data_IF_770851430953
#
_entry.id   IF_770851430953
#
_cell.length_a   1.000
_cell.length_b   1.000
_cell.length_c   1.000
_cell.angle_alpha   90.00
_cell.angle_beta   90.00
_cell.angle_gamma   90.00
#
_symmetry.space_group_name_H-M   'P 1'
#
loop_
_entity.id
_entity.type
_entity.pdbx_description
1 polymer ?
#
# COMPACT_ATOMS: atom_id res chain seq x y z
N UNK A 1 31.00 37.10 -32.12
CA UNK A 1 32.03 36.79 -31.33
C UNK A 1 32.62 35.86 -30.95
N UNK A 2 32.82 34.84 -31.70
CA UNK A 2 34.58 34.58 -31.95
C UNK A 2 34.99 34.34 -30.47
N UNK A 3 35.61 33.26 -30.35
CA UNK A 3 36.23 31.96 -31.31
C UNK A 3 36.66 30.93 -30.41
N UNK A 4 36.29 29.84 -30.81
CA UNK A 4 37.68 29.18 -31.59
C UNK A 4 38.37 28.21 -31.09
N UNK A 5 38.24 26.52 -31.07
CA UNK A 5 39.86 26.08 -31.50
C UNK A 5 40.56 25.50 -30.31
N UNK A 6 41.04 24.53 -30.31
CA UNK A 6 41.65 23.02 -30.90
C UNK A 6 41.33 21.90 -30.42
N UNK A 7 41.02 20.97 -30.27
CA UNK A 7 42.37 19.82 -31.68
C UNK A 7 43.37 19.81 -31.05
N UNK A 8 43.90 18.70 -30.44
CA UNK A 8 44.93 17.70 -31.35
C UNK A 8 44.94 16.12 -30.42
N UNK A 9 44.88 14.85 -31.62
CA UNK A 9 45.51 14.12 -31.42
C UNK A 9 47.18 13.90 -32.01
N UNK A 10 47.57 12.88 -31.39
CA UNK A 10 48.87 12.24 -32.37
C UNK A 10 48.68 10.66 -32.15
N UNK A 11 48.70 10.04 -32.99
CA UNK A 11 49.31 8.94 -33.48
C UNK A 11 50.59 8.54 -33.73
N UNK A 12 51.32 7.49 -34.25
CA UNK A 12 51.83 6.24 -33.39
C UNK A 12 53.57 6.31 -33.78
N UNK A 13 54.08 5.19 -33.44
CA UNK A 13 55.49 4.27 -34.14
C UNK A 13 55.83 4.23 -32.86
N UNK A 14 56.65 2.46 -33.08
CA UNK A 14 56.76 1.58 -34.09
C UNK A 14 57.65 0.74 -33.31
N UNK A 15 57.73 -0.60 -33.79
CA UNK A 15 58.40 -1.64 -34.36
C UNK A 15 59.58 -1.79 -33.80
N UNK A 16 59.79 -3.03 -33.31
CA UNK A 16 61.46 -3.69 -33.68
C UNK A 16 61.34 -5.25 -33.09
N UNK A 17 61.13 -5.94 -34.11
CA UNK A 17 61.63 -7.51 -33.85
C UNK A 17 62.83 -7.63 -33.91
N UNK A 18 63.26 -9.02 -32.67
CA UNK A 18 64.68 -9.77 -32.36
C UNK A 18 63.72 -10.93 -32.18
N UNK A 19 64.37 -11.98 -33.49
CA UNK A 19 64.02 -13.36 -33.01
C UNK A 19 65.77 -13.48 -32.98
N UNK A 20 65.92 -14.73 -32.40
CA UNK A 20 67.08 -15.23 -32.99
C UNK A 20 67.29 -16.87 -32.87
N UNK A 21 67.18 -17.60 -33.59
CA UNK A 21 67.36 -18.98 -34.50
C UNK A 21 68.56 -19.74 -33.39
N UNK A 22 68.34 -20.88 -33.66
CA UNK A 22 68.37 -22.50 -32.61
C UNK A 22 70.10 -22.92 -32.71
N UNK A 23 69.90 -23.57 -31.49
CA UNK A 23 71.54 -24.76 -31.78
C UNK A 23 70.62 -25.80 -30.48
N UNK A 24 70.75 -26.99 -31.47
CA UNK A 24 71.91 -28.13 -31.68
C UNK A 24 71.47 -29.19 -29.99
N UNK A 25 70.77 -30.19 -30.49
CA UNK A 25 71.30 -31.69 -30.95
C UNK A 25 72.00 -32.25 -29.41
N UNK A 26 71.34 -33.21 -28.43
CA UNK A 26 71.87 -34.12 -28.59
C UNK A 26 71.02 -35.34 -27.93
N UNK A 27 71.23 -36.53 -28.78
CA UNK A 27 70.32 -37.42 -28.18
C UNK A 27 71.61 -38.61 -27.31
N UNK A 28 70.38 -39.49 -26.32
CA UNK A 28 71.07 -40.18 -25.53
C UNK A 28 69.83 -41.01 -24.99
N UNK A 29 69.18 -41.76 -25.50
CA UNK A 29 69.23 -43.42 -25.14
C UNK A 29 69.58 -43.94 -24.37
N UNK A 30 69.65 -45.36 -24.25
CA UNK A 30 68.07 -45.77 -23.62
C UNK A 30 68.61 -46.19 -22.16
N UNK A 31 67.10 -46.68 -21.39
CA UNK A 31 66.67 -48.30 -20.74
C UNK A 31 65.44 -48.01 -20.12
N UNK A 32 64.94 -49.07 -19.87
CA UNK A 32 63.47 -49.36 -19.61
C UNK A 32 63.54 -49.64 -18.28
N UNK A 33 62.95 -49.02 -17.35
CA UNK A 33 62.43 -49.68 -16.19
C UNK A 33 61.39 -49.27 -15.72
N UNK A 34 60.55 -50.20 -15.61
CA UNK A 34 59.39 -50.48 -14.59
C UNK A 34 58.67 -49.46 -14.30
N UNK A 35 56.81 -49.98 -14.23
CA UNK A 35 56.02 -48.97 -13.87
C UNK A 35 56.16 -48.68 -12.32
N UNK A 36 56.36 -47.39 -12.00
CA UNK A 36 56.01 -47.06 -10.75
C UNK A 36 54.55 -46.54 -10.71
N UNK A 37 53.95 -46.89 -9.16
CA UNK A 37 52.10 -47.26 -8.90
C UNK A 37 52.11 -45.71 -8.41
N UNK A 38 52.87 -44.99 -8.98
CA UNK A 38 52.41 -43.43 -8.90
C UNK A 38 51.53 -42.71 -9.47
N UNK A 39 50.68 -43.28 -10.40
CA UNK A 39 49.45 -42.73 -11.03
C UNK A 39 48.54 -43.00 -10.52
N UNK A 40 48.63 -43.90 -10.46
CA UNK A 40 46.90 -44.03 -9.15
C UNK A 40 46.64 -43.25 -8.25
N UNK A 41 47.68 -42.43 -7.73
CA UNK A 41 47.22 -41.84 -6.83
C UNK A 41 46.95 -39.94 -6.67
N UNK A 42 47.58 -39.61 -7.62
CA UNK A 42 47.20 -38.54 -7.79
C UNK A 42 45.90 -38.52 -8.97
N UNK A 43 45.35 -39.33 -9.50
CA UNK A 43 44.18 -39.32 -10.06
C UNK A 43 43.20 -39.83 -8.83
N UNK A 44 43.30 -40.49 -7.86
CA UNK A 44 42.53 -40.19 -6.48
C UNK A 44 42.25 -39.28 -6.23
N UNK A 45 43.54 -38.63 -5.33
CA UNK A 45 43.51 -36.93 -4.98
C UNK A 45 42.75 -35.72 -5.79
N UNK A 46 43.10 -35.93 -6.85
CA UNK A 46 42.30 -34.94 -7.87
C UNK A 46 40.53 -35.36 -7.98
N UNK A 47 40.02 -36.16 -7.96
CA UNK A 47 39.10 -36.66 -8.23
C UNK A 47 38.38 -36.27 -6.77
N UNK A 48 38.94 -36.43 -5.78
CA UNK A 48 38.68 -36.21 -4.07
C UNK A 48 38.59 -34.48 -4.27
N UNK A 49 39.23 -33.78 -4.25
CA UNK A 49 38.93 -32.22 -4.85
C UNK A 49 38.13 -31.68 -5.33
N UNK A 50 38.03 -32.68 -7.45
CA UNK A 50 36.90 -31.79 -7.31
C UNK A 50 35.56 -32.38 -7.16
N UNK A 51 35.61 -33.42 -6.12
CA UNK A 51 34.20 -33.76 -5.94
C UNK A 51 33.83 -32.51 -4.36
N UNK A 52 34.86 -32.48 -3.61
CA UNK A 52 35.16 -31.21 -2.69
C UNK A 52 34.37 -30.01 -3.20
N UNK A 53 34.93 -29.40 -4.40
CA UNK A 53 34.82 -28.57 -4.89
C UNK A 53 33.26 -28.34 -5.69
N UNK A 54 32.65 -29.45 -6.09
CA UNK A 54 31.33 -29.83 -6.70
C UNK A 54 30.12 -29.88 -5.57
N UNK A 55 30.68 -30.59 -4.17
CA UNK A 55 29.74 -30.31 -3.25
C UNK A 55 29.68 -28.97 -2.39
N UNK A 56 30.44 -28.05 -2.56
CA UNK A 56 30.73 -26.95 -2.05
C UNK A 56 29.81 -26.10 -3.41
N UNK A 57 30.19 -26.24 -4.16
CA UNK A 57 29.16 -25.64 -5.50
C UNK A 57 27.40 -26.11 -5.25
N UNK A 58 27.15 -27.02 -4.99
CA UNK A 58 26.11 -27.42 -5.28
C UNK A 58 25.14 -27.38 -3.60
N UNK A 59 26.27 -27.14 -2.47
CA UNK A 59 25.70 -26.55 -1.07
C UNK A 59 25.34 -25.16 -1.93
N UNK A 60 26.14 -24.00 -2.05
CA UNK A 60 26.10 -22.60 -2.72
C UNK A 60 24.31 -22.94 -3.24
N UNK A 61 24.28 -23.51 -4.52
CA UNK A 61 23.32 -23.76 -5.30
C UNK A 61 21.58 -23.93 -4.51
N UNK A 62 21.72 -24.80 -3.53
CA UNK A 62 20.94 -25.25 -2.32
C UNK A 62 20.43 -23.98 -1.42
N UNK A 63 21.17 -23.12 -0.94
CA UNK A 63 21.20 -22.12 0.04
C UNK A 63 20.62 -20.83 -1.03
N UNK A 64 21.16 -20.67 -2.20
CA UNK A 64 20.45 -19.54 -2.96
C UNK A 64 19.32 -19.99 -3.26
N UNK A 65 18.78 -21.15 -3.67
CA UNK A 65 17.41 -21.62 -4.08
C UNK A 65 16.67 -21.23 -2.89
N UNK A 66 17.33 -22.13 -1.32
CA UNK A 66 16.56 -21.58 -0.41
C UNK A 66 15.76 -19.71 0.01
N UNK A 67 16.72 -19.13 -0.03
CA UNK A 67 16.93 -17.71 0.14
C UNK A 67 16.17 -17.25 -1.28
N UNK A 68 16.17 -17.84 -1.79
CA UNK A 68 14.92 -17.29 -3.25
C UNK A 68 13.42 -17.79 -2.85
N UNK A 69 13.28 -19.13 -2.23
CA UNK A 69 12.20 -19.22 -2.16
C UNK A 69 11.42 -18.40 -1.02
N UNK A 70 12.50 -17.94 0.31
CA UNK A 70 12.18 -17.20 1.25
C UNK A 70 11.69 -16.10 0.78
N UNK A 71 12.39 -15.20 -0.11
CA UNK A 71 11.85 -14.03 -0.60
C UNK A 71 10.55 -13.91 -1.07
N UNK A 72 10.00 -14.87 -2.25
CA UNK A 72 8.93 -15.15 -3.18
C UNK A 72 8.08 -15.44 -1.83
N UNK A 73 7.84 -16.51 -0.87
CA UNK A 73 7.28 -16.39 0.64
C UNK A 73 6.83 -15.40 0.56
N UNK A 74 8.13 -14.81 1.34
CA UNK A 74 7.82 -13.28 2.32
C UNK A 74 6.97 -12.50 0.94
N UNK A 75 7.53 -12.19 0.09
CA UNK A 75 6.42 -10.85 -0.90
C UNK A 75 5.36 -11.62 -1.13
N UNK A 76 4.64 -13.26 -1.01
CA UNK A 76 3.79 -13.89 -1.35
C UNK A 76 2.42 -13.19 -0.33
N UNK A 77 3.31 -13.74 1.31
CA UNK A 77 2.52 -13.26 2.00
C UNK A 77 2.28 -11.70 2.65
N UNK A 78 3.38 -10.41 2.39
CA UNK A 78 2.82 -9.09 2.12
C UNK A 78 1.76 -9.01 1.12
N UNK A 79 1.99 -9.32 0.08
CA UNK A 79 0.74 -9.44 -1.13
C UNK A 79 -0.61 -9.62 -1.08
N UNK A 80 -0.49 -10.91 -0.28
CA UNK A 80 -2.09 -11.62 0.13
C UNK A 80 -2.52 -10.81 0.96
N UNK A 81 -1.74 -10.13 1.71
CA UNK A 81 -2.50 -9.42 3.16
C UNK A 81 -2.49 -8.04 3.21
N UNK A 82 -2.86 -7.50 1.82
CA UNK A 82 -3.07 -5.98 1.82
C UNK A 82 -4.89 -6.27 1.54
N UNK A 83 -5.44 -5.77 3.08
CA UNK A 83 -6.78 -5.50 3.42
C UNK A 83 -7.21 -4.14 2.82
N UNK A 84 -8.61 -3.75 2.77
CA UNK A 84 -9.36 -2.57 2.40
C UNK A 84 -8.98 -1.55 3.70
N UNK A 85 -8.55 -0.83 3.18
CA UNK A 85 -8.74 0.49 4.54
C UNK A 85 -10.33 0.45 5.26
N UNK A 86 -10.07 0.91 6.94
CA UNK A 86 -11.23 1.27 7.08
C UNK A 86 -11.20 2.63 7.26
N UNK A 87 -12.70 3.00 6.95
CA UNK A 87 -12.86 4.17 6.91
C UNK A 87 -14.36 3.99 8.15
N UNK A 88 -14.57 5.07 8.82
CA UNK A 88 -15.28 5.46 9.63
C UNK A 88 -15.42 6.61 10.65
N UNK A 89 -17.19 7.15 10.83
CA UNK A 89 -17.26 8.08 12.30
C UNK A 89 -16.54 7.82 13.22
N UNK A 90 -15.90 9.01 13.52
CA UNK A 90 -15.24 9.04 15.02
C UNK A 90 -16.14 9.81 16.02
N UNK A 91 -16.63 11.22 15.60
CA UNK A 91 -17.39 11.78 16.73
C UNK A 91 -17.93 12.75 15.73
N UNK A 92 -19.09 13.76 16.09
CA UNK A 92 -19.54 14.81 15.62
C UNK A 92 -20.25 15.77 16.75
N UNK A 93 -20.04 16.99 16.04
CA UNK A 93 -20.25 17.84 16.96
C UNK A 93 -21.05 19.44 16.47
N UNK A 94 -22.54 19.92 17.11
CA UNK A 94 -22.95 20.69 16.08
C UNK A 94 -22.46 22.08 16.12
N UNK A 95 -22.48 22.87 15.26
CA UNK A 95 -21.59 24.34 14.99
C UNK A 95 -23.02 25.19 14.94
N UNK A 96 -23.22 26.39 15.41
CA UNK A 96 -24.06 27.36 15.13
C UNK A 96 -25.50 27.04 15.06
N UNK A 97 -25.71 26.50 13.88
CA UNK A 97 -27.40 25.86 13.69
C UNK A 97 -27.74 24.61 14.20
N UNK A 98 -28.47 24.84 15.27
CA UNK A 98 -29.50 23.24 15.56
C UNK A 98 -30.65 23.73 15.85
N UNK A 99 -31.53 23.18 14.47
CA UNK A 99 -32.70 24.36 14.59
C UNK A 99 -33.30 23.20 14.70
N UNK A 100 -34.74 22.64 15.52
CA UNK A 100 -35.69 21.33 15.42
C UNK A 100 -36.73 21.48 15.64
N UNK A 101 -37.46 21.66 14.89
CA UNK A 101 -39.20 21.42 14.78
C UNK A 101 -39.62 20.91 16.20
N UNK A 102 -41.23 21.32 15.68
CA UNK A 102 -41.93 20.23 17.02
C UNK A 102 -42.86 19.43 16.72
N UNK A 103 -42.76 18.54 17.50
CA UNK A 103 -44.32 17.16 16.96
C UNK A 103 -45.09 17.77 15.78
N UNK A 104 -46.16 18.76 15.77
CA UNK A 104 -46.91 18.97 15.06
C UNK A 104 -46.09 19.66 13.89
N UNK A 105 -45.01 20.01 13.68
CA UNK A 105 -44.30 20.53 12.74
C UNK A 105 -42.74 20.53 12.70
N UNK A 106 -42.96 18.99 11.90
CA UNK A 106 -41.60 18.33 12.25
C UNK A 106 -40.44 18.61 11.26
N UNK A 107 -39.36 19.20 11.51
CA UNK A 107 -37.99 19.28 10.41
C UNK A 107 -36.98 19.89 11.50
N UNK A 108 -36.13 19.96 10.77
CA UNK A 108 -34.77 20.02 11.45
C UNK A 108 -33.83 20.52 10.13
N UNK A 109 -32.88 21.53 10.37
CA UNK A 109 -31.81 22.38 9.88
C UNK A 109 -30.32 22.31 11.21
N UNK A 110 -29.86 21.46 10.86
CA UNK A 110 -28.74 21.39 11.59
C UNK A 110 -27.52 21.34 10.80
N UNK A 111 -26.18 21.52 11.66
CA UNK A 111 -24.92 22.27 10.99
C UNK A 111 -23.55 21.11 11.84
N UNK A 112 -23.35 20.61 11.63
CA UNK A 112 -22.67 19.55 12.28
C UNK A 112 -21.14 18.94 11.61
N UNK A 113 -20.17 19.62 12.65
CA UNK A 113 -18.59 18.75 11.97
C UNK A 113 -18.35 17.60 12.44
N UNK A 114 -18.46 16.90 11.59
CA UNK A 114 -18.37 15.23 11.93
C UNK A 114 -16.76 14.97 11.46
N UNK A 115 -15.85 13.99 12.56
CA UNK A 115 -14.73 13.94 12.45
C UNK A 115 -14.85 12.21 11.43
N UNK A 116 -13.84 12.36 10.53
CA UNK A 116 -14.13 11.12 9.98
C UNK A 116 -12.69 10.54 9.94
N UNK A 117 -12.15 9.24 10.31
CA UNK A 117 -11.20 8.26 10.71
C UNK A 117 -10.81 7.22 9.58
N UNK A 118 -9.64 7.45 8.42
CA UNK A 118 -9.23 6.67 7.88
C UNK A 118 -7.79 5.88 8.04
N UNK A 119 -8.10 4.39 8.46
CA UNK A 119 -7.17 3.49 8.99
C UNK A 119 -6.78 2.78 7.70
N UNK A 120 -5.48 3.06 7.44
CA UNK A 120 -4.96 2.05 6.55
C UNK A 120 -4.05 1.36 7.38
N UNK A 121 -4.32 -0.51 7.19
CA UNK A 121 -3.82 -1.03 7.91
C UNK A 121 -2.50 -2.23 7.22
N UNK A 122 -2.16 -1.88 5.52
CA UNK A 122 -1.38 -2.24 4.41
C UNK A 122 -0.21 -1.67 4.56
N UNK A 123 0.97 -1.92 4.16
CA UNK A 123 1.83 -1.44 4.47
C UNK A 123 2.34 -0.97 3.22
N UNK A 124 1.67 -0.41 2.58
CA UNK A 124 1.85 0.69 1.43
C UNK A 124 1.15 1.88 1.57
N UNK A 125 1.39 3.22 1.33
CA UNK A 125 0.21 4.31 1.07
C UNK A 125 -1.07 4.09 0.63
N UNK A 126 -2.09 4.80 0.84
CA UNK A 126 -3.33 4.47 0.46
C UNK A 126 -3.49 6.00 -0.19
N UNK A 127 -3.85 6.44 -0.92
CA UNK A 127 -3.83 7.40 -1.81
C UNK A 127 -5.47 7.05 -2.82
N UNK A 128 -6.68 8.08 -2.08
CA UNK A 128 -7.78 7.96 -2.32
C UNK A 128 -8.16 9.19 -3.08
N UNK A 129 -9.49 9.46 -3.72
CA UNK A 129 -10.11 10.27 -4.60
C UNK A 129 -10.76 10.64 -3.85
N UNK A 130 -11.58 11.97 -3.99
CA UNK A 130 -12.73 12.45 -3.55
C UNK A 130 -13.85 11.96 -3.51
N UNK A 131 -14.71 12.07 -2.22
CA UNK A 131 -15.76 10.78 -2.19
C UNK A 131 -16.96 11.72 -1.50
N UNK A 132 -18.39 11.34 -1.40
CA UNK A 132 -19.36 11.92 -0.63
C UNK A 132 -19.67 11.25 0.03
N UNK A 133 -19.61 11.48 1.41
CA UNK A 133 -20.71 10.95 2.46
C UNK A 133 -21.76 11.62 2.30
N UNK A 134 -23.08 10.59 2.28
CA UNK A 134 -24.57 10.77 2.41
C UNK A 134 -24.45 10.07 4.28
N UNK A 135 -25.69 10.90 4.46
CA UNK A 135 -26.30 11.20 5.73
C UNK A 135 -27.59 11.16 5.53
N UNK A 136 -28.09 10.24 5.88
CA UNK A 136 -29.77 9.83 5.62
C UNK A 136 -30.49 9.14 6.83
N UNK A 137 -31.87 9.91 6.69
CA UNK A 137 -32.88 9.57 7.88
C UNK A 137 -33.71 8.35 7.31
N UNK A 138 -33.83 7.91 8.10
CA UNK A 138 -34.46 5.84 7.59
C UNK A 138 -34.40 5.80 6.15
N UNK A 139 -33.01 6.08 5.67
CA UNK A 139 -32.87 5.76 4.25
C UNK A 139 -33.14 6.83 3.21
N UNK A 140 -33.72 7.89 4.03
CA UNK A 140 -33.98 9.45 2.88
C UNK A 140 -33.04 9.81 2.58
N UNK A 141 -31.61 10.51 2.10
CA UNK A 141 -30.87 11.36 1.89
C UNK A 141 -31.02 12.71 2.76
N UNK A 142 -30.64 13.36 3.83
CA UNK A 142 -30.84 14.61 4.20
C UNK A 142 -29.48 15.23 4.62
N UNK A 143 -28.53 14.86 4.10
CA UNK A 143 -27.09 15.96 3.95
C UNK A 143 -25.88 14.55 3.02
N UNK A 144 -25.32 15.62 2.55
CA UNK A 144 -23.72 15.50 2.36
C UNK A 144 -22.67 15.72 2.21
N UNK A 145 -21.47 15.63 2.53
CA UNK A 145 -20.12 15.99 2.74
C UNK A 145 -19.67 15.32 1.94
N UNK A 146 -18.53 16.48 1.49
CA UNK A 146 -17.74 15.88 0.63
C UNK A 146 -15.91 15.69 1.31
N UNK A 147 -15.65 14.28 1.18
CA UNK A 147 -13.98 14.19 1.50
C UNK A 147 -13.08 14.88 0.48
N UNK A 148 -12.05 14.88 0.71
CA UNK A 148 -11.18 15.09 -0.53
C UNK A 148 -10.44 14.29 -0.52
N UNK A 149 -9.45 14.22 -2.17
CA UNK A 149 -9.04 13.67 -2.15
C UNK A 149 -7.40 13.70 -0.58
N UNK A 150 -7.01 12.62 -0.63
CA UNK A 150 -5.42 12.69 0.41
C UNK A 150 -4.78 11.50 0.14
N UNK A 151 -3.65 11.02 1.32
CA UNK A 151 -2.98 9.88 1.29
C UNK A 151 -2.91 9.65 2.80
N UNK A 152 -2.81 8.57 3.24
CA UNK A 152 -2.62 7.49 4.06
C UNK A 152 -1.35 6.53 4.69
N UNK A 153 -0.26 7.52 5.38
CA UNK A 153 0.93 6.07 5.45
C UNK A 153 0.72 5.04 5.28
N UNK A 154 1.53 4.13 5.29
CA UNK A 154 1.48 2.72 5.19
C UNK A 154 1.12 2.65 7.16
N UNK A 155 0.50 1.43 7.49
CA UNK A 155 0.10 1.13 9.16
C UNK A 155 -0.49 2.32 9.78
N UNK A 156 -1.09 3.39 9.26
CA UNK A 156 -1.20 4.81 9.90
C UNK A 156 -2.90 5.04 9.63
N UNK A 157 -3.16 6.11 10.19
CA UNK A 157 -4.58 6.41 10.61
C UNK A 157 -4.49 8.12 10.54
N UNK A 158 -5.78 8.69 10.18
CA UNK A 158 -5.95 10.12 8.78
C UNK A 158 -7.08 10.12 9.85
N UNK A 159 -7.14 11.27 10.59
CA UNK A 159 -7.95 12.38 10.66
C UNK A 159 -9.02 13.16 9.87
N UNK A 160 -9.77 13.52 9.58
CA UNK A 160 -10.44 13.95 8.30
C UNK A 160 -12.03 14.93 9.00
N UNK A 161 -11.59 16.04 8.83
CA UNK A 161 -12.78 17.20 9.87
C UNK A 161 -13.73 17.45 8.40
N UNK A 162 -15.16 17.24 8.50
CA UNK A 162 -15.90 17.73 7.34
C UNK A 162 -17.21 18.59 7.96
N UNK A 163 -17.05 19.61 7.53
CA UNK A 163 -19.03 20.54 8.59
C UNK A 163 -19.75 19.68 7.10
N UNK A 164 -20.94 19.00 7.39
CA UNK A 164 -22.37 18.73 7.06
C UNK A 164 -23.23 20.03 7.78
N UNK A 165 -24.14 19.94 6.51
CA UNK A 165 -25.69 20.56 6.59
C UNK A 165 -26.48 19.91 6.81
N UNK A 166 -27.37 19.35 7.54
CA UNK A 166 -28.46 17.73 7.78
C UNK A 166 -30.00 18.49 7.30
N UNK A 167 -30.88 18.78 6.71
CA UNK A 167 -32.14 19.18 6.55
C UNK A 167 -33.38 18.06 5.94
N UNK A 168 -34.13 18.36 6.72
CA UNK A 168 -35.43 17.60 6.47
C UNK A 168 -36.15 17.87 5.15
N UNK A 169 -35.52 18.67 4.35
CA UNK A 169 -36.70 19.51 3.33
C UNK A 169 -36.62 18.35 2.01
N UNK A 170 -35.89 17.21 2.01
CA UNK A 170 -36.07 16.00 1.42
C UNK A 170 -36.96 15.11 2.21
N UNK A 171 -37.68 15.26 2.72
CA UNK A 171 -38.61 13.91 3.84
C UNK A 171 -39.86 14.71 3.61
N UNK A 172 -40.38 13.52 2.12
CA UNK A 172 -41.76 14.41 1.31
C UNK A 172 -42.85 13.66 2.42
N UNK A 173 -43.85 14.88 2.75
CA UNK A 173 -45.00 15.42 3.49
C UNK A 173 -45.90 14.05 3.81
N UNK A 174 -46.04 12.83 3.46
CA UNK A 174 -47.07 12.36 3.67
C UNK A 174 -47.39 10.63 4.20
N UNK A 175 -45.98 10.49 4.74
CA UNK A 175 -46.29 9.15 5.58
C UNK A 175 -44.82 9.21 6.49
N UNK A 176 -43.91 10.01 7.00
CA UNK A 176 -43.06 10.07 7.35
C UNK A 176 -42.80 11.14 8.51
N UNK A 177 -43.66 12.26 9.03
CA UNK A 177 -43.72 13.28 9.38
C UNK A 177 -44.20 13.12 10.67
N UNK A 178 -44.75 11.71 10.47
CA UNK A 178 -45.65 11.35 12.08
C UNK A 178 -44.66 10.54 12.63
N UNK A 179 -43.46 9.71 11.73
CA UNK A 179 -42.34 9.34 12.49
C UNK A 179 -41.10 10.26 13.21
N UNK A 180 -40.69 11.31 12.19
CA UNK A 180 -40.19 12.29 12.17
C UNK A 180 -40.54 13.46 13.58
N UNK A 181 -42.18 13.48 13.77
CA UNK A 181 -42.70 14.50 14.99
C UNK A 181 -42.06 13.33 16.48
N UNK A 182 -42.83 11.95 16.11
CA UNK A 182 -42.06 11.36 17.05
C UNK A 182 -40.87 11.23 17.94
N UNK A 183 -40.22 11.32 16.49
CA UNK A 183 -38.51 10.83 16.75
C UNK A 183 -38.04 12.42 17.63
N UNK A 184 -38.76 13.39 17.03
CA UNK A 184 -38.73 14.55 17.73
C UNK A 184 -39.30 15.00 19.53
N UNK A 185 -40.04 13.95 19.84
CA UNK A 185 -41.07 14.37 20.76
C UNK A 185 -40.03 13.21 21.52
N UNK A 186 -39.66 12.28 21.37
CA UNK A 186 -38.82 11.43 21.94
C UNK A 186 -37.22 12.23 21.76
N UNK A 187 -36.64 13.00 21.62
CA UNK A 187 -35.74 13.17 22.12
C UNK A 187 -34.39 12.80 21.31
N UNK A 188 -34.89 12.14 20.43
CA UNK A 188 -33.56 11.01 19.51
C UNK A 188 -34.17 11.18 18.35
N UNK A 189 -32.97 11.64 17.58
CA UNK A 189 -33.06 11.52 15.77
C UNK A 189 -32.08 10.27 15.60
N UNK A 190 -32.45 9.79 14.75
CA UNK A 190 -31.43 8.31 14.19
C UNK A 190 -30.70 8.58 12.66
N UNK A 191 -29.84 8.90 12.66
CA UNK A 191 -28.90 9.00 11.32
C UNK A 191 -28.48 7.89 11.19
N UNK A 192 -28.42 7.60 9.25
CA UNK A 192 -27.25 6.61 8.90
C UNK A 192 -25.82 7.61 7.84
N UNK A 193 -24.98 6.75 8.07
CA UNK A 193 -23.97 7.63 7.12
C UNK A 193 -23.38 5.97 6.00
N UNK A 194 -23.01 7.04 5.05
CA UNK A 194 -22.53 5.91 3.84
C UNK A 194 -21.58 6.43 3.11
N UNK A 195 -20.25 5.62 2.56
CA UNK A 195 -19.63 6.62 1.70
C UNK A 195 -18.92 5.13 0.89
N UNK A 196 -18.62 5.55 -0.11
CA UNK A 196 -17.34 4.68 -0.65
C UNK A 196 -16.36 5.57 -1.33
N UNK A 197 -14.81 5.56 -0.64
CA UNK A 197 -13.52 6.06 -0.85
C UNK A 197 -13.21 5.09 -1.92
N UNK A 198 -12.93 5.52 -3.47
CA UNK A 198 -12.05 4.96 -4.50
C UNK A 198 -10.76 5.36 -4.08
N UNK A 199 -9.37 4.58 -3.92
CA UNK A 199 -8.53 4.67 -3.70
C UNK A 199 -7.14 3.55 -4.37
N UNK A 200 -6.29 3.59 -4.25
CA UNK A 200 -4.89 2.78 -4.51
C UNK A 200 -3.96 2.47 -3.78
N UNK A 201 -3.82 1.65 -3.34
CA UNK A 201 -2.20 0.88 -1.92
C UNK A 201 -1.07 0.90 -2.92
N UNK A 202 -0.05 2.24 -2.54
CA UNK A 202 0.95 2.44 -2.86
C UNK A 202 2.06 1.46 -2.73
N UNK A 203 2.55 0.19 -2.92
CA UNK A 203 3.87 -0.46 -2.41
C UNK A 203 5.05 0.16 -3.19
N UNK A 204 6.30 0.08 -2.77
CA UNK A 204 7.67 0.57 -3.35
C UNK A 204 7.39 1.55 -4.36
N UNK A 205 6.71 2.11 -4.26
CA UNK A 205 6.54 3.11 -5.57
C UNK A 205 6.00 2.21 -6.93
N UNK A 206 6.58 0.79 -7.31
CA UNK A 206 6.29 0.16 -8.05
C UNK A 206 4.65 -0.38 -8.61
N UNK A 207 4.30 -1.47 -6.99
CA UNK A 207 2.86 -2.09 -6.90
C UNK A 207 1.88 -1.41 -6.74
N UNK A 208 0.94 -0.65 -7.67
CA UNK A 208 -0.13 -0.25 -7.61
C UNK A 208 -1.71 -1.14 -6.87
N UNK A 209 -2.21 -0.95 -6.41
CA UNK A 209 -3.57 -2.24 -5.88
C UNK A 209 -4.50 -0.90 -5.79
N UNK A 210 -5.39 -1.22 -6.65
CA UNK A 210 -7.36 -0.97 -6.42
C UNK A 210 -7.70 -1.20 -5.01
N UNK A 211 -7.76 -0.29 -4.34
CA UNK A 211 -8.66 -0.69 -2.88
C UNK A 211 -9.98 0.44 -2.42
N UNK A 212 -10.76 -0.15 -1.95
CA UNK A 212 -12.43 0.63 -1.01
C UNK A 212 -11.80 0.91 0.11
N UNK A 213 -12.10 2.35 0.28
CA UNK A 213 -12.41 2.39 1.70
C UNK A 213 -14.27 2.10 1.95
N UNK A 214 -14.83 1.19 2.29
CA UNK A 214 -16.00 1.74 2.53
C UNK A 214 -16.60 2.20 4.26
N UNK A 215 -17.57 2.78 3.97
CA UNK A 215 -18.22 2.88 5.25
C UNK A 215 -19.84 3.19 5.72
N UNK A 216 -20.44 2.21 6.68
CA UNK A 216 -21.88 1.97 6.81
C UNK A 216 -21.79 2.30 8.09
N UNK A 217 -22.38 3.28 8.48
CA UNK A 217 -22.45 4.01 10.52
C UNK A 217 -24.18 4.29 10.40
N UNK A 218 -24.47 3.58 11.63
CA UNK A 218 -25.76 3.99 12.42
C UNK A 218 -25.44 5.27 13.57
N UNK A 219 -25.97 6.16 14.11
CA UNK A 219 -25.30 6.83 14.51
C UNK A 219 -27.25 7.29 15.09
N UNK A 220 -26.67 8.43 16.62
CA UNK A 220 -28.11 8.85 17.09
C UNK A 220 -27.34 10.70 17.22
N UNK A 221 -28.55 11.54 16.83
CA UNK A 221 -28.87 12.85 17.58
C UNK A 221 -29.39 13.10 18.59
N UNK A 222 -28.37 12.98 20.13
CA UNK A 222 -29.79 13.76 21.29
C UNK A 222 -29.75 15.20 20.61
N UNK A 223 -31.13 15.47 21.05
CA UNK A 223 -31.90 16.87 20.25
C UNK A 223 -31.86 17.70 21.71
N UNK A 224 -31.72 16.70 23.33
CA UNK A 224 -31.80 17.78 24.38
C UNK A 224 -30.06 17.81 24.59
N UNK A 225 -29.00 16.98 24.59
CA UNK A 225 -28.36 17.18 24.56
C UNK A 225 -27.21 17.95 23.56
N UNK A 226 -27.99 18.33 22.54
CA UNK A 226 -27.65 18.13 21.49
C UNK A 226 -25.90 17.70 21.07
N UNK A 227 -25.96 16.64 21.53
CA UNK A 227 -24.77 15.73 20.92
C UNK A 227 -25.07 14.30 20.09
N UNK A 228 -23.88 13.82 19.32
CA UNK A 228 -23.68 12.63 18.28
C UNK A 228 -23.48 11.56 19.55
N UNK A 229 -23.96 10.51 19.40
CA UNK A 229 -23.83 9.59 20.05
C UNK A 229 -23.99 8.06 19.54
N UNK A 230 -24.15 7.21 20.18
CA UNK A 230 -24.35 5.62 19.26
C UNK A 230 -23.79 5.17 18.30
N UNK A 231 -22.70 5.88 17.71
CA UNK A 231 -21.66 5.68 16.47
C UNK A 231 -21.50 4.25 16.62
N UNK A 232 -22.09 3.05 15.82
CA UNK A 232 -21.98 2.52 15.21
C UNK A 232 -21.83 2.00 13.69
N UNK A 233 -20.07 1.52 13.40
CA UNK A 233 -20.34 1.45 12.05
C UNK A 233 -19.66 0.05 11.42
N UNK A 234 -19.94 -0.48 10.42
CA UNK A 234 -19.79 -1.31 9.97
C UNK A 234 -18.46 -1.49 8.66
#
# INVERSE_FOLDING_TARGET
MAEKMSDETPNPEKISDETPNPEKINYESPNPLAPSNDEESITAHSKDQNRKKQMKCLLYIILFAVFQTGIILLFVLIFMRMTNPKFRVRSGWFIDAFNVGTEASPSFDLRMNTQFMVKNTNFGNFKYKDGTVTFAYKGIPVGNATIEKGRVGARSTKKVDVVVKLRSNGLSLNTRDNELGSDISSGVLPLTSSVELKGKIHLMKVIKMKKYAQMNCSMEIDINSRTLGNIICK
#
